data_IF_130871835898
#
_entry.id   IF_130871835898
#
_cell.length_a   1.000
_cell.length_b   1.000
_cell.length_c   1.000
_cell.angle_alpha   90.00
_cell.angle_beta   90.00
_cell.angle_gamma   90.00
#
_symmetry.space_group_name_H-M   'P 1'
#
loop_
_entity.id
_entity.type
_entity.pdbx_description
1 polymer ?
#
# COMPACT_ATOMS: atom_id res chain seq x y z
N UNK A 1 8.37 5.37 -10.46
CA UNK A 1 7.65 4.56 -9.06
C UNK A 1 7.32 3.61 -9.60
N UNK A 2 7.41 2.10 -9.54
CA UNK A 2 6.85 1.16 -9.43
C UNK A 2 5.88 0.80 -8.48
N UNK A 3 4.47 0.45 -9.02
CA UNK A 3 3.38 -0.10 -7.84
C UNK A 3 2.72 -1.16 -8.11
N UNK A 4 3.06 -2.18 -7.45
CA UNK A 4 2.19 -3.62 -7.40
C UNK A 4 0.77 -3.63 -6.78
N UNK A 5 -0.26 -4.14 -7.74
CA UNK A 5 -1.43 -3.74 -7.39
C UNK A 5 -2.04 -5.33 -7.16
N UNK A 6 -2.18 -5.48 -5.93
CA UNK A 6 -3.35 -6.95 -5.61
C UNK A 6 -4.77 -6.35 -5.46
N UNK A 7 -5.60 -6.81 -6.55
CA UNK A 7 -6.77 -6.80 -7.12
C UNK A 7 -7.85 -7.64 -7.71
N UNK A 8 -8.47 -8.50 -7.29
CA UNK A 8 -9.42 -9.90 -7.45
C UNK A 8 -10.46 -8.96 -9.03
N UNK A 9 -10.92 -8.71 -8.91
CA UNK A 9 -11.35 -7.71 -9.65
C UNK A 9 -11.19 -7.33 -11.00
N UNK A 10 -11.29 -7.77 -12.47
CA UNK A 10 -10.23 -7.29 -13.55
C UNK A 10 -10.91 -6.16 -14.15
N UNK A 11 -12.17 -5.54 -13.88
CA UNK A 11 -12.82 -4.50 -13.83
C UNK A 11 -11.56 -3.04 -13.40
N UNK A 12 -11.41 -3.50 -11.39
CA UNK A 12 -10.46 -2.60 -11.10
C UNK A 12 -8.96 -2.45 -11.15
N UNK A 13 -8.95 -3.54 -11.34
CA UNK A 13 -7.45 -3.83 -12.43
C UNK A 13 -7.44 -2.79 -13.19
N UNK A 14 -8.26 -3.24 -14.04
CA UNK A 14 -8.38 -2.04 -15.57
C UNK A 14 -8.17 -1.01 -15.62
N UNK A 15 -8.72 -0.32 -14.04
CA UNK A 15 -9.67 1.09 -13.84
C UNK A 15 -7.83 1.42 -13.19
N UNK A 16 -7.17 0.81 -12.30
CA UNK A 16 -6.44 1.57 -11.55
C UNK A 16 -5.06 1.29 -12.17
N UNK A 17 -4.95 0.29 -13.07
CA UNK A 17 -3.58 0.41 -14.05
C UNK A 17 -3.89 1.65 -15.11
N UNK A 18 -4.95 1.97 -15.70
CA UNK A 18 -5.41 3.19 -16.86
C UNK A 18 -4.93 4.45 -15.85
N UNK A 19 -5.51 4.75 -14.68
CA UNK A 19 -4.90 6.00 -13.73
C UNK A 19 -3.57 5.80 -13.55
N UNK A 20 -3.22 4.74 -13.03
CA UNK A 20 -1.61 5.13 -12.10
C UNK A 20 -0.31 5.03 -13.62
N UNK A 21 -0.63 4.17 -14.70
CA UNK A 21 -0.11 4.43 -16.03
C UNK A 21 -0.03 6.03 -16.53
N UNK A 22 -1.06 7.03 -16.50
CA UNK A 22 -1.17 8.13 -17.09
C UNK A 22 -0.41 8.57 -15.92
N UNK A 23 -0.30 8.57 -14.69
CA UNK A 23 0.80 9.26 -13.62
C UNK A 23 1.91 8.64 -13.92
N UNK A 24 2.25 8.11 -15.03
CA UNK A 24 3.86 7.95 -14.72
C UNK A 24 4.16 6.15 -14.11
N UNK A 25 3.64 5.71 -13.34
CA UNK A 25 3.97 4.44 -13.23
C UNK A 25 4.30 3.30 -13.81
N UNK A 26 5.04 2.75 -13.45
CA UNK A 26 5.18 1.30 -14.05
C UNK A 26 4.36 0.47 -12.76
N UNK A 27 3.72 -0.75 -13.32
CA UNK A 27 2.73 -1.67 -12.59
C UNK A 27 2.89 -2.96 -12.48
N UNK A 28 3.34 -3.89 -11.70
CA UNK A 28 2.72 -4.82 -11.48
C UNK A 28 0.95 -5.31 -11.17
N UNK A 29 0.31 -6.28 -11.44
CA UNK A 29 -0.78 -6.73 -11.42
C UNK A 29 -0.91 -8.02 -10.76
N UNK A 30 -1.50 -8.57 -9.86
CA UNK A 30 -2.01 -9.58 -8.95
C UNK A 30 -3.02 -9.49 -8.47
N UNK A 31 -3.65 -10.84 -8.74
CA UNK A 31 -5.41 -11.12 -8.39
C UNK A 31 -5.58 -11.50 -7.12
N UNK A 32 -4.55 -11.77 -6.19
CA UNK A 32 -4.97 -11.86 -4.42
C UNK A 32 -3.59 -11.77 -3.99
N UNK A 33 -4.14 -11.71 -2.87
CA UNK A 33 -2.86 -11.35 -1.47
C UNK A 33 -1.28 -12.91 -1.80
N UNK A 34 -1.64 -14.02 -2.12
CA UNK A 34 -1.31 -14.83 -2.31
C UNK A 34 -0.08 -15.01 -3.43
N UNK A 35 -0.86 -14.34 -4.57
CA UNK A 35 0.05 -13.67 -6.01
C UNK A 35 0.73 -12.53 -5.76
N UNK A 36 0.37 -11.67 -4.45
CA UNK A 36 1.06 -10.82 -4.21
C UNK A 36 2.20 -10.97 -3.34
N UNK A 37 2.31 -12.40 -2.51
CA UNK A 37 3.34 -13.10 -1.71
C UNK A 37 4.40 -13.66 -2.47
N UNK A 38 4.08 -13.92 -3.72
CA UNK A 38 4.60 -14.85 -4.63
C UNK A 38 5.61 -13.94 -5.30
N UNK A 39 4.93 -12.81 -5.83
CA UNK A 39 5.39 -11.68 -6.60
C UNK A 39 7.26 -11.09 -5.30
N UNK A 40 6.67 -11.03 -4.18
CA UNK A 40 7.18 -10.22 -3.82
C UNK A 40 8.63 -11.26 -2.96
N UNK A 41 8.38 -12.62 -3.13
CA UNK A 41 9.20 -13.71 -3.09
C UNK A 41 10.14 -13.77 -3.68
N UNK A 42 9.63 -13.54 -5.41
CA UNK A 42 10.34 -13.83 -6.45
C UNK A 42 11.77 -12.96 -7.25
N UNK A 43 12.46 -13.34 -7.59
CA UNK A 43 13.93 -12.56 -8.16
C UNK A 43 13.68 -10.66 -8.49
N UNK A 44 14.33 -10.06 -7.89
CA UNK A 44 13.93 -8.66 -8.58
C UNK A 44 14.52 -8.27 -9.11
N UNK A 45 15.62 -8.93 -10.21
CA UNK A 45 15.37 -8.76 -12.03
C UNK A 45 14.07 -8.68 -12.66
N UNK A 46 12.99 -9.93 -12.09
CA UNK A 46 11.91 -10.11 -13.15
C UNK A 46 10.82 -9.81 -11.97
N UNK A 47 10.77 -9.73 -11.01
CA UNK A 47 9.64 -8.61 -9.96
C UNK A 47 10.16 -7.84 -9.37
N UNK A 48 10.64 -6.35 -9.97
CA UNK A 48 10.69 -5.34 -9.46
C UNK A 48 10.16 -4.93 -7.80
N UNK A 49 11.09 -4.91 -6.75
CA UNK A 49 10.77 -4.28 -5.37
C UNK A 49 9.43 -2.98 -5.83
N UNK A 50 8.64 -3.18 -5.04
CA UNK A 50 7.90 -2.11 -5.16
C UNK A 50 8.02 -0.99 -4.62
N UNK A 51 7.41 0.01 -5.11
CA UNK A 51 7.78 1.47 -4.13
C UNK A 51 6.57 1.34 -3.62
N UNK A 52 5.08 1.26 -3.97
CA UNK A 52 4.34 1.07 -3.31
C UNK A 52 3.72 -0.34 -3.53
N UNK A 53 2.70 -0.92 -2.78
CA UNK A 53 1.66 -1.78 -2.46
C UNK A 53 0.42 -1.01 -2.81
N UNK A 54 -0.42 -1.67 -3.86
CA UNK A 54 -1.73 -1.02 -3.47
C UNK A 54 -2.66 -2.20 -2.91
N UNK A 55 -3.30 -2.47 -1.71
CA UNK A 55 -3.92 -4.32 -1.59
C UNK A 55 -5.01 -3.96 -1.55
N UNK A 56 -6.16 -4.67 -2.66
CA UNK A 56 -7.23 -5.05 -1.76
C UNK A 56 -7.76 -6.08 -0.35
N UNK A 57 -8.32 -4.89 -0.03
CA UNK A 57 -8.62 -5.91 1.20
C UNK A 57 -9.98 -7.12 1.47
N UNK A 58 -10.67 -7.19 0.34
CA UNK A 58 -11.53 -8.46 0.03
C UNK A 58 -11.22 -9.34 -1.05
N UNK A 59 -10.32 -10.08 -0.86
CA UNK A 59 -10.18 -11.16 -1.93
C UNK A 59 -10.08 -12.38 -2.04
N UNK A 60 -10.28 -13.19 -3.16
CA UNK A 60 -10.70 -14.76 -2.33
C UNK A 60 -8.64 -15.37 -2.18
N UNK A 61 -8.66 -16.75 -2.18
CA UNK A 61 -7.76 -17.23 -1.71
C UNK A 61 -6.97 -16.80 -0.32
N UNK A 62 -6.41 -15.71 -0.57
CA UNK A 62 -5.99 -15.15 0.48
C UNK A 62 -6.73 -13.21 0.62
N UNK A 63 -6.63 -12.89 1.36
CA UNK A 63 -7.14 -11.56 1.77
C UNK A 63 -6.13 -10.27 2.19
N UNK A 64 -6.42 -9.51 1.75
CA UNK A 64 -5.05 -8.43 2.06
C UNK A 64 -4.52 -8.36 3.36
N UNK A 65 -5.55 -8.50 4.19
CA UNK A 65 -4.66 -8.34 6.01
C UNK A 65 -3.83 -9.34 6.20
N UNK A 66 -4.07 -10.71 5.68
CA UNK A 66 -3.36 -11.64 5.75
C UNK A 66 -1.69 -11.82 4.89
N UNK A 67 -2.14 -11.23 3.48
CA UNK A 67 -0.86 -10.88 2.96
C UNK A 67 -0.22 -9.89 3.66
N UNK A 68 -0.62 -8.47 4.37
CA UNK A 68 -0.15 -7.09 5.13
C UNK A 68 0.33 -8.37 5.55
N UNK A 69 -0.33 -8.81 7.26
CA UNK A 69 0.42 -9.53 8.10
C UNK A 69 1.94 -9.96 7.66
N UNK A 70 1.56 -11.21 6.52
CA UNK A 70 2.70 -11.93 6.54
C UNK A 70 4.01 -11.47 5.88
N UNK A 71 3.83 -9.93 5.16
CA UNK A 71 4.89 -9.19 4.47
C UNK A 71 5.62 -8.39 5.89
N UNK A 72 4.80 -8.62 6.82
CA UNK A 72 5.29 -7.44 8.12
C UNK A 72 5.95 -8.51 8.79
N UNK A 73 5.44 -9.77 8.75
CA UNK A 73 5.66 -10.66 9.93
C UNK A 73 6.95 -11.86 9.71
N UNK A 74 7.01 -12.23 8.52
CA UNK A 74 7.52 -13.60 7.92
C UNK A 74 8.94 -13.26 7.49
N UNK A 75 9.93 -14.10 7.37
CA UNK A 75 10.55 -14.52 6.19
C UNK A 75 10.09 -14.67 4.77
N UNK A 76 10.57 -14.94 3.73
CA UNK A 76 11.41 -13.78 2.94
C UNK A 76 11.31 -12.23 3.53
N UNK A 77 9.80 -12.01 3.52
CA UNK A 77 9.68 -10.61 3.55
C UNK A 77 10.31 -9.79 4.39
N UNK A 78 10.06 -9.97 5.87
CA UNK A 78 11.10 -9.04 6.57
C UNK A 78 12.04 -8.74 6.63
N UNK A 79 13.10 -9.80 5.76
CA UNK A 79 14.50 -9.85 5.79
C UNK A 79 15.49 -8.73 4.36
N UNK A 80 14.23 -8.33 3.39
CA UNK A 80 14.27 -7.09 2.82
C UNK A 80 13.08 -6.34 3.07
N UNK A 81 14.51 -5.32 3.62
CA UNK A 81 13.46 -3.84 3.84
C UNK A 81 12.57 -3.11 2.64
N UNK A 82 13.46 -3.03 1.77
CA UNK A 82 12.50 -3.00 0.36
C UNK A 82 10.95 -3.45 0.29
N UNK A 83 11.02 -4.69 0.62
CA UNK A 83 9.17 -4.94 1.03
C UNK A 83 9.06 -5.06 2.41
N UNK A 84 9.49 -5.01 3.37
CA UNK A 84 8.97 -4.78 4.84
C UNK A 84 8.43 -3.41 5.47
N UNK A 85 8.92 -2.55 4.33
CA UNK A 85 9.42 -1.07 4.69
C UNK A 85 8.23 -0.63 3.28
N UNK A 86 7.74 -1.67 2.52
CA UNK A 86 7.20 -0.85 1.41
C UNK A 86 5.93 -0.06 1.65
N UNK A 87 5.16 1.08 1.87
CA UNK A 87 3.43 1.54 2.30
C UNK A 87 2.76 0.45 1.82
N UNK A 88 2.18 -0.10 2.52
CA UNK A 88 0.80 -0.77 2.10
C UNK A 88 -0.29 -0.13 2.56
N UNK A 89 -1.16 -0.07 0.97
CA UNK A 89 -2.33 0.94 0.89
C UNK A 89 -3.30 0.14 0.47
N UNK A 90 -4.51 -0.09 1.98
CA UNK A 90 -5.69 -1.00 1.61
C UNK A 90 -6.58 0.01 0.79
N UNK A 91 -7.06 -1.04 0.27
CA UNK A 91 -7.96 -0.84 -1.30
C UNK A 91 -8.98 -1.34 -0.82
N UNK A 92 -10.28 -0.62 -0.30
CA UNK A 92 -11.76 -0.66 0.28
C UNK A 92 -12.98 -0.33 -0.39
N UNK A 93 -14.07 -1.57 -0.44
CA UNK A 93 -15.01 -0.46 -1.32
C UNK A 93 -16.23 0.52 -0.33
N UNK A 94 -16.41 -0.33 0.91
CA UNK A 94 -17.22 0.80 1.50
C UNK A 94 -17.42 1.14 2.73
N UNK A 95 -17.50 1.97 3.69
CA UNK A 95 -17.35 2.36 5.41
C UNK A 95 -15.90 1.68 5.58
N UNK A 96 -14.64 1.86 5.31
CA UNK A 96 -13.39 1.71 5.54
C UNK A 96 -13.01 2.56 6.80
N UNK A 97 -13.34 3.71 6.67
CA UNK A 97 -13.64 5.15 7.66
C UNK A 97 -13.13 5.28 8.67
N UNK A 98 -14.67 4.25 9.67
CA UNK A 98 -14.79 4.18 10.55
C UNK A 98 -14.00 3.13 11.17
N UNK A 99 -13.44 1.77 9.95
CA UNK A 99 -12.27 0.93 10.46
C UNK A 99 -11.05 1.07 10.10
N UNK A 100 -10.76 2.94 9.83
CA UNK A 100 -9.37 2.99 9.32
C UNK A 100 -8.31 2.89 10.39
N UNK A 101 -8.55 2.94 12.09
CA UNK A 101 -7.80 2.70 13.03
C UNK A 101 -7.12 1.00 13.12
N UNK A 102 -8.52 0.17 12.60
CA UNK A 102 -8.19 -0.95 12.84
C UNK A 102 -7.75 -1.76 11.78
N UNK A 103 -7.77 -0.81 10.41
CA UNK A 103 -6.55 -1.64 9.36
C UNK A 103 -5.04 -1.11 9.27
N UNK A 104 -4.94 -0.17 9.88
CA UNK A 104 -3.56 0.39 10.39
C UNK A 104 -3.10 -0.46 11.37
N UNK A 105 -3.69 -0.39 12.54
CA UNK A 105 -3.16 -1.82 13.53
C UNK A 105 -3.12 -2.96 13.04
N UNK A 106 -3.56 -3.65 11.82
CA UNK A 106 -3.36 -4.78 11.26
C UNK A 106 -2.12 -4.53 10.20
N UNK A 107 -1.09 -3.56 10.11
CA UNK A 107 -0.39 -3.17 9.53
C UNK A 107 -0.30 -2.36 8.36
N UNK A 108 -1.16 -1.79 7.63
CA UNK A 108 -1.54 -1.01 6.94
C UNK A 108 -1.11 0.23 6.91
N UNK A 109 -0.60 0.95 5.83
CA UNK A 109 0.09 2.20 6.14
C UNK A 109 -0.99 3.58 5.87
N UNK A 110 -2.14 2.80 4.93
CA UNK A 110 -2.94 4.02 4.26
C UNK A 110 -3.96 3.11 3.89
N UNK A 111 -5.26 4.08 3.52
CA UNK A 111 -6.60 2.87 3.01
C UNK A 111 -6.84 4.28 1.74
N UNK A 112 -7.72 3.59 1.09
CA UNK A 112 -8.19 4.30 -0.38
C UNK A 112 -9.61 3.70 -0.20
N UNK A 113 -10.39 4.58 -0.75
CA UNK A 113 -11.49 4.29 -1.11
C UNK A 113 -11.89 3.88 -2.30
N UNK A 114 -12.48 2.85 -2.73
CA UNK A 114 -13.11 1.95 -4.09
C UNK A 114 -14.29 3.40 -4.45
N UNK A 115 -14.77 3.34 -5.90
CA UNK A 115 -13.62 3.17 -7.35
C UNK A 115 -12.39 4.00 -7.09
N UNK A 116 -11.23 3.58 -7.73
CA UNK A 116 -10.08 4.02 -7.51
C UNK A 116 -10.05 5.43 -8.26
N UNK A 117 -10.02 6.79 -7.61
CA UNK A 117 -9.97 8.13 -8.64
C UNK A 117 -8.80 9.08 -8.69
N UNK A 118 -8.43 9.46 -9.66
CA UNK A 118 -7.23 10.26 -10.29
C UNK A 118 -6.69 10.83 -9.34
N UNK A 119 -7.77 11.61 -9.06
CA UNK A 119 -7.10 12.79 -7.81
C UNK A 119 -6.56 12.38 -6.49
N UNK A 120 -7.39 11.38 -5.97
CA UNK A 120 -6.70 10.67 -4.75
C UNK A 120 -5.39 9.74 -4.91
N UNK A 121 -5.60 9.01 -5.79
CA UNK A 121 -3.98 8.44 -6.18
C UNK A 121 -3.39 8.93 -6.60
N UNK A 122 -2.89 10.19 -7.36
CA UNK A 122 -2.42 10.82 -7.43
C UNK A 122 -1.61 11.78 -6.49
N UNK A 123 -2.83 12.75 -5.51
CA UNK A 123 -2.31 12.73 -4.01
C UNK A 123 -1.36 11.68 -2.75
N UNK A 124 -1.86 10.65 -3.25
CA UNK A 124 -1.30 9.42 -2.13
C UNK A 124 -0.18 9.10 -2.84
N UNK A 125 0.27 9.37 -4.18
CA UNK A 125 1.65 9.32 -4.57
C UNK A 125 2.16 9.99 -4.32
N UNK A 126 1.77 11.36 -4.48
CA UNK A 126 2.71 12.18 -4.22
C UNK A 126 3.34 12.16 -2.18
N UNK A 127 2.01 12.13 -1.87
CA UNK A 127 2.40 11.58 -0.43
C UNK A 127 3.74 10.79 -0.23
N UNK A 128 3.84 9.35 -0.71
CA UNK A 128 4.28 8.54 -0.27
C UNK A 128 5.87 8.51 -1.36
N UNK A 129 5.44 9.03 -2.38
CA UNK A 129 6.84 9.57 -2.72
C UNK A 129 7.98 10.25 -2.16
N UNK A 130 7.10 10.71 -1.54
CA UNK A 130 8.60 11.82 -0.45
C UNK A 130 8.76 11.19 0.84
N UNK A 131 8.82 9.35 1.21
CA UNK A 131 9.69 9.23 1.85
C UNK A 131 11.03 8.53 1.06
N UNK A 132 11.79 9.19 1.78
CA UNK A 132 13.16 8.53 1.71
C UNK A 132 13.17 7.12 2.84
N UNK A 133 13.69 6.05 2.41
CA UNK A 133 14.27 4.84 2.94
C UNK A 133 15.78 5.12 2.86
N UNK A 134 16.05 5.50 4.15
CA UNK A 134 17.72 6.26 4.12
C UNK A 134 17.95 4.64 4.39
N UNK A 135 19.26 4.12 3.90
CA UNK A 135 20.14 3.38 3.91
C UNK A 135 20.83 3.14 5.11
N UNK A 136 20.91 2.01 6.01
CA UNK A 136 21.16 1.65 7.32
C UNK A 136 22.37 2.34 7.60
N UNK A 137 22.66 2.98 8.65
CA UNK A 137 23.72 3.20 9.24
C UNK A 137 23.72 1.94 10.32
N UNK A 138 25.33 1.37 9.99
CA UNK A 138 25.77 0.24 10.21
C UNK A 138 25.76 0.45 11.96
N UNK A 139 25.00 -0.54 12.67
CA UNK A 139 24.71 -1.07 14.16
C UNK A 139 23.34 -1.00 14.19
N UNK A 140 22.23 -0.69 13.99
CA UNK A 140 20.56 -0.33 14.52
C UNK A 140 20.41 -1.98 14.15
N UNK A 141 19.62 -2.65 15.03
CA UNK A 141 18.59 -3.69 14.48
C UNK A 141 17.28 -3.44 13.84
N UNK A 142 16.88 -2.60 13.66
CA UNK A 142 15.62 -2.43 12.35
C UNK A 142 15.91 -1.01 11.55
N UNK A 143 15.75 -0.83 10.34
CA UNK A 143 15.76 0.15 9.65
C UNK A 143 14.58 0.94 9.98
N UNK A 144 14.97 2.58 9.94
CA UNK A 144 14.37 3.56 9.86
C UNK A 144 13.55 4.13 9.19
N UNK A 145 12.20 4.41 9.01
CA UNK A 145 11.65 5.08 8.43
C UNK A 145 12.03 6.79 8.43
N UNK A 146 12.62 7.61 8.22
CA UNK A 146 12.26 9.02 8.12
C UNK A 146 10.81 9.18 7.44
N UNK A 147 10.00 10.10 8.98
CA UNK A 147 9.12 10.09 8.52
C UNK A 147 8.54 10.76 7.66
N UNK A 148 7.38 10.26 6.51
CA UNK A 148 6.70 11.53 5.29
C UNK A 148 6.76 12.77 6.11
N UNK A 149 6.00 13.66 5.40
CA UNK A 149 5.42 14.90 5.76
C UNK A 149 4.39 14.79 7.16
N UNK A 150 4.21 16.33 7.67
CA UNK A 150 3.38 15.43 8.94
C UNK A 150 2.00 15.92 8.22
N UNK A 151 0.96 14.92 9.28
CA UNK A 151 -0.24 14.63 8.86
C UNK A 151 -1.35 16.21 8.02
N UNK A 152 -0.89 17.22 8.84
CA UNK A 152 -1.39 18.47 8.00
C UNK A 152 -1.29 18.30 6.55
N UNK A 153 -0.72 18.24 5.74
CA UNK A 153 -0.70 17.76 4.21
C UNK A 153 -0.93 16.45 3.65
N UNK A 154 -1.58 15.19 4.16
CA UNK A 154 -2.16 14.21 4.18
C UNK A 154 -3.23 13.77 3.31
N UNK A 155 -3.33 13.44 2.37
CA UNK A 155 -4.65 13.23 1.53
C UNK A 155 -5.59 12.92 2.34
N UNK A 156 -6.17 13.19 4.11
CA UNK A 156 -6.67 13.00 4.88
C UNK A 156 -7.04 13.90 5.87
N UNK A 157 -6.18 15.21 5.75
CA UNK A 157 -6.36 16.15 6.28
C UNK A 157 -7.28 17.41 6.00
N UNK A 158 -7.92 17.11 5.22
CA UNK A 158 -8.98 18.06 4.83
C UNK A 158 -10.20 17.27 5.25
N UNK A 159 -10.17 16.29 5.98
CA UNK A 159 -11.66 15.34 6.65
C UNK A 159 -11.88 16.11 7.87
N UNK A 160 -13.19 16.68 7.77
CA UNK A 160 -13.53 16.51 9.21
C UNK A 160 -14.99 14.92 9.52
N UNK A 161 -14.54 14.71 10.14
CA UNK A 161 -15.83 13.62 10.91
C UNK A 161 -17.06 13.83 10.78
N UNK A 162 -17.73 13.00 10.42
CA UNK A 162 -19.32 13.18 11.16
C UNK A 162 -19.07 14.18 12.59
N UNK A 163 -19.32 15.15 12.49
CA UNK A 163 -19.88 15.84 14.53
C UNK A 163 -20.23 14.36 15.08
N UNK A 164 -19.75 13.65 15.65
CA UNK A 164 -20.85 13.24 16.90
C UNK A 164 -21.80 13.94 17.25
N UNK A 165 -22.86 13.65 17.28
CA UNK A 165 -24.15 14.05 17.75
C UNK A 165 -24.07 13.64 18.94
N UNK A 166 -24.02 14.37 20.27
CA UNK A 166 -24.22 13.81 21.48
C UNK A 166 -25.26 13.67 21.77
#
# INVERSE_FOLDING_TARGET
MHVLIAEDNSINQKLATIVLTRLGCTLAVVDNGQQALDYLAADPVTCPRPDIILMDISMPVMDGFEATRMIRTQPPFTTDPRICMAPIIGMCATNCREARESYLARGMDDILLKPLRRKHLHQLLMWWSQRKVSPRAVGQTLPQIVMAPTWGSHPWSAYRGPRSRM
#
